data_IF_189559180320
#
_entry.id   IF_189559180320
#
_cell.length_a   1.000
_cell.length_b   1.000
_cell.length_c   1.000
_cell.angle_alpha   90.00
_cell.angle_beta   90.00
_cell.angle_gamma   90.00
#
_symmetry.space_group_name_H-M   'P 1'
#
loop_
_entity.id
_entity.type
_entity.pdbx_description
1 polymer ?
#
# COMPACT_ATOMS: atom_id res chain seq x y z
N UNK A 1 -10.14 -14.79 -0.95
CA UNK A 1 -8.64 -15.19 -0.83
C UNK A 1 -8.22 -14.00 -0.41
N UNK A 2 -7.49 -14.44 0.93
CA UNK A 2 -6.67 -13.00 1.11
C UNK A 2 -5.06 -13.34 0.69
N UNK A 3 -5.14 -12.32 0.01
CA UNK A 3 -3.35 -12.39 -1.08
C UNK A 3 -2.91 -11.42 0.14
N UNK A 4 -1.51 -12.10 0.61
CA UNK A 4 -0.31 -11.22 1.74
C UNK A 4 0.46 -10.73 0.48
N UNK A 5 0.57 -10.84 -0.60
CA UNK A 5 1.25 -10.67 -1.94
C UNK A 5 0.58 -10.25 -3.22
N UNK A 6 0.66 -10.00 -3.89
CA UNK A 6 0.36 -9.42 -5.30
C UNK A 6 1.64 -9.14 -6.15
N UNK A 7 1.73 -9.41 -7.30
CA UNK A 7 2.88 -8.67 -8.34
C UNK A 7 2.36 -8.44 -9.47
N UNK A 8 2.77 -7.11 -10.30
CA UNK A 8 2.32 -6.80 -11.59
C UNK A 8 3.72 -6.49 -12.47
N UNK A 9 3.79 -7.58 -13.64
CA UNK A 9 4.95 -7.28 -14.74
C UNK A 9 4.39 -5.77 -15.19
N UNK A 10 5.57 -4.79 -15.23
CA UNK A 10 5.39 -3.69 -15.54
C UNK A 10 6.80 -3.26 -17.06
N UNK A 11 7.06 -4.27 -17.41
CA UNK A 11 7.64 -4.55 -18.08
C UNK A 11 9.12 -4.02 -18.04
N UNK A 12 9.71 -2.95 -17.52
CA UNK A 12 10.84 -2.47 -17.05
C UNK A 12 11.00 -2.94 -15.82
N UNK A 13 10.61 -3.78 -14.94
CA UNK A 13 10.93 -4.58 -13.46
C UNK A 13 9.49 -4.98 -13.33
N UNK A 14 9.24 -5.45 -11.63
CA UNK A 14 8.14 -5.97 -11.17
C UNK A 14 7.99 -5.24 -9.63
N UNK A 15 6.33 -4.84 -10.34
CA UNK A 15 5.88 -4.40 -8.79
C UNK A 15 5.21 -4.77 -7.67
N UNK A 16 5.61 -4.86 -6.85
CA UNK A 16 5.05 -5.76 -6.00
C UNK A 16 3.98 -5.22 -4.45
N UNK A 17 2.81 -5.59 -4.10
CA UNK A 17 2.24 -5.18 -3.66
C UNK A 17 1.89 -6.11 -2.33
N UNK A 18 2.21 -5.45 -1.53
CA UNK A 18 2.54 -6.96 0.29
C UNK A 18 1.48 -6.29 0.82
N UNK A 19 1.06 -7.04 2.01
CA UNK A 19 -0.34 -6.54 3.10
C UNK A 19 0.76 -7.40 4.37
N UNK A 20 1.21 -6.85 4.92
CA UNK A 20 1.37 -7.36 6.31
C UNK A 20 0.44 -7.23 7.34
N UNK A 21 0.01 -8.48 8.10
CA UNK A 21 -1.07 -8.42 8.91
C UNK A 21 -2.44 -8.95 8.27
N UNK A 22 -2.48 -8.89 7.30
CA UNK A 22 -3.61 -9.04 6.01
C UNK A 22 -4.58 -10.52 6.75
N UNK A 23 -6.10 -9.80 7.01
CA UNK A 23 -6.82 -11.13 7.49
C UNK A 23 -8.09 -10.57 7.36
N UNK A 24 -9.46 -11.27 7.57
CA UNK A 24 -10.41 -11.03 7.47
C UNK A 24 -11.13 -10.30 8.80
N UNK A 25 -10.18 -9.84 9.89
CA UNK A 25 -10.92 -9.16 10.58
C UNK A 25 -9.93 -7.84 10.45
N UNK A 26 -8.39 -8.24 9.70
CA UNK A 26 -7.49 -6.83 9.87
C UNK A 26 -8.01 -6.03 8.49
N UNK A 27 -9.02 -5.73 8.27
CA UNK A 27 -9.54 -4.82 6.86
C UNK A 27 -9.34 -3.43 7.28
N UNK A 28 -8.52 -2.94 7.92
CA UNK A 28 -8.12 -1.31 7.77
C UNK A 28 -6.85 -1.39 7.63
N UNK A 29 -6.45 -0.16 6.68
CA UNK A 29 -4.91 0.27 6.09
C UNK A 29 -4.26 0.95 7.40
N UNK A 30 -3.45 0.40 8.35
CA UNK A 30 -2.83 1.36 9.24
C UNK A 30 -1.87 2.24 8.91
N UNK A 31 -0.99 1.69 8.03
CA UNK A 31 -0.10 1.97 7.23
C UNK A 31 -0.05 1.77 5.64
N UNK A 32 0.84 3.28 4.68
CA UNK A 32 0.94 2.34 3.59
C UNK A 32 2.64 3.06 2.84
N UNK A 33 3.82 2.35 2.63
CA UNK A 33 4.77 3.15 1.97
C UNK A 33 4.71 2.60 0.64
N UNK A 34 5.21 3.37 -0.01
CA UNK A 34 5.60 3.21 -1.00
C UNK A 34 7.37 3.30 -1.51
N UNK A 35 8.29 2.16 -1.81
CA UNK A 35 9.57 1.67 -1.41
C UNK A 35 10.13 2.20 -0.73
N UNK A 36 9.36 2.25 0.48
CA UNK A 36 9.81 2.31 2.12
C UNK A 36 9.43 3.84 2.43
N UNK A 37 9.15 4.48 1.26
CA UNK A 37 8.12 5.89 1.90
C UNK A 37 7.42 6.08 2.36
N UNK A 38 6.64 7.36 3.11
CA UNK A 38 5.38 7.38 3.33
C UNK A 38 4.45 8.22 2.06
N UNK A 39 3.50 7.69 1.51
CA UNK A 39 2.59 8.17 0.59
C UNK A 39 2.53 9.76 1.01
N UNK A 40 2.31 10.47 -0.34
CA UNK A 40 1.90 11.90 0.09
C UNK A 40 0.80 12.22 0.80
N UNK A 41 0.75 13.57 0.83
CA UNK A 41 -0.69 14.37 1.95
C UNK A 41 -1.54 13.92 1.80
N UNK A 42 -1.88 13.30 -0.11
CA UNK A 42 -3.08 13.01 -0.37
C UNK A 42 -3.49 11.58 -0.40
N UNK A 43 -2.41 10.76 0.61
CA UNK A 43 -3.05 9.45 0.31
C UNK A 43 -2.17 8.63 -1.63
N UNK A 44 -1.76 9.47 -1.75
CA UNK A 44 -0.94 9.24 -3.41
C UNK A 44 -0.10 8.93 -3.97
N UNK A 45 0.61 8.67 -4.56
CA UNK A 45 1.98 8.37 -5.39
C UNK A 45 2.60 8.33 -6.72
N UNK A 46 3.11 9.09 -7.13
CA UNK A 46 3.77 9.25 -8.36
C UNK A 46 3.76 8.07 -9.58
N UNK A 47 3.54 8.36 -10.63
CA UNK A 47 3.94 7.31 -11.67
C UNK A 47 5.27 6.88 -11.96
N UNK A 48 6.07 7.54 -11.42
CA UNK A 48 7.59 7.82 -11.76
C UNK A 48 8.25 6.84 -10.43
N UNK A 49 6.96 6.25 -9.46
CA UNK A 49 7.70 5.90 -7.98
C UNK A 49 7.64 4.42 -8.04
N UNK A 50 6.23 4.47 -9.43
CA UNK A 50 6.71 2.30 -9.32
C UNK A 50 7.01 2.01 -11.05
N UNK A 51 7.21 3.03 -11.90
CA UNK A 51 7.38 2.49 -12.99
C UNK A 51 8.81 1.30 -13.10
N UNK A 52 9.83 1.82 -12.14
CA UNK A 52 11.13 0.96 -12.21
C UNK A 52 11.03 -0.28 -11.96
N UNK A 53 9.60 -0.45 -10.92
CA UNK A 53 9.03 -1.64 -10.04
C UNK A 53 9.16 -1.26 -9.12
N UNK A 54 9.02 -1.83 -7.80
CA UNK A 54 9.35 -1.22 -6.25
C UNK A 54 8.42 -2.60 -5.52
N UNK A 55 7.85 -1.53 -4.84
CA UNK A 55 6.68 -1.83 -3.82
C UNK A 55 6.08 -1.05 -3.10
N UNK A 56 4.68 -1.45 -3.00
CA UNK A 56 3.67 -0.66 -2.39
C UNK A 56 3.29 -1.36 -0.99
N UNK A 57 4.03 -1.59 0.31
CA UNK A 57 3.41 -2.28 1.54
C UNK A 57 2.53 -1.51 2.00
N UNK A 58 1.61 -2.44 2.22
CA UNK A 58 0.49 -1.93 3.50
C UNK A 58 0.54 -2.71 4.77
N UNK A 59 0.25 -2.17 5.92
CA UNK A 59 0.20 -2.73 7.27
C UNK A 59 -1.28 -2.32 7.48
N UNK A 60 -1.81 -3.70 7.75
CA UNK A 60 -3.77 -3.96 8.43
C UNK A 60 -3.62 -3.82 9.90
N UNK A 61 -4.62 -3.51 10.11
CA UNK A 61 -5.60 -3.86 11.50
C UNK A 61 -6.98 -3.27 12.05
N UNK A 62 -7.13 -4.43 12.69
CA UNK A 62 -8.72 -4.61 12.76
C UNK A 62 -9.20 -3.60 13.98
N UNK A 63 -8.28 -2.64 14.28
CA UNK A 63 -8.80 -1.25 14.91
C UNK A 63 -8.63 0.06 14.19
N UNK A 64 -10.15 0.32 13.96
CA UNK A 64 -10.61 1.51 13.02
C UNK A 64 -9.36 3.01 13.78
N UNK A 65 -9.78 2.90 14.90
CA UNK A 65 -8.68 4.54 15.76
C UNK A 65 -7.43 4.04 14.98
N UNK A 66 -6.86 3.10 14.57
CA UNK A 66 -5.67 2.89 14.17
C UNK A 66 -5.64 3.17 12.74
N UNK A 67 -6.68 3.37 12.10
CA UNK A 67 -6.77 3.08 10.55
C UNK A 67 -6.32 5.16 10.03
N UNK A 68 -5.46 4.93 9.06
CA UNK A 68 -5.22 5.79 7.80
C UNK A 68 -6.04 6.77 7.51
N UNK A 69 -5.83 7.76 8.35
CA UNK A 69 -6.96 8.63 7.64
C UNK A 69 -7.06 9.23 6.31
N UNK A 70 -8.43 9.20 5.25
CA UNK A 70 -8.54 9.77 4.52
C UNK A 70 -8.16 11.81 3.96
N UNK A 71 -7.41 11.45 3.56
CA UNK A 71 -6.91 12.47 2.73
C UNK A 71 -7.67 13.04 1.42
N UNK A 72 -8.71 13.88 0.90
CA UNK A 72 -8.96 14.33 -0.54
C UNK A 72 -8.71 15.37 -0.76
N UNK A 73 -7.71 15.35 -1.78
CA UNK A 73 -7.61 16.73 -2.31
C UNK A 73 -8.57 17.61 -2.75
N UNK A 74 -8.83 18.62 -2.25
CA UNK A 74 -10.42 19.59 -3.22
C UNK A 74 -10.30 19.17 -4.86
#
# INVERSE_FOLDING_TARGET
MNFDQATVDIGSGTFTVTAENNGPDNMYIKEVTINGKPLDVYNTFQHSEFKAGGELHFVMTADKSEAMQANLGE
#
